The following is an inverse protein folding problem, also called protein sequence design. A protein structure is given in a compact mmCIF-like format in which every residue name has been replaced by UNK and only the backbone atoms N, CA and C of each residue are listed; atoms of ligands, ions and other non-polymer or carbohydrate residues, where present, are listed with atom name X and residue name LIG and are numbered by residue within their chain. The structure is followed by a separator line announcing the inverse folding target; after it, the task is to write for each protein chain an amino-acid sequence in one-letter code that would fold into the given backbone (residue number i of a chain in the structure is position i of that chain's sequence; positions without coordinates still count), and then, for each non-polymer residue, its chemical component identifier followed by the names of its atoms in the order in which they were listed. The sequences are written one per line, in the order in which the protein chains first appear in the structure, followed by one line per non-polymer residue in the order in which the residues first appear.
data_IF_151123204308
#
_entry.id   IF_151123204308
#
_cell.length_a   1.000
_cell.length_b   1.000
_cell.length_c   1.000
_cell.angle_alpha   90.00
_cell.angle_beta   90.00
_cell.angle_gamma   90.00
#
_symmetry.space_group_name_H-M   'P 1'
#
loop_
_entity.id
_entity.type
_entity.pdbx_description
1 polymer ?
#
# COMPACT_ATOMS: atom_id res chain seq x y z
N UNK A 1 -17.75 14.69 26.80
CA UNK A 1 -18.35 13.81 27.77
C UNK A 1 -18.38 12.59 27.91
N UNK A 2 -19.69 11.99 27.24
CA UNK A 2 -19.87 10.44 27.37
C UNK A 2 -18.67 9.62 26.36
N UNK A 3 -17.79 10.22 25.55
CA UNK A 3 -16.78 9.67 25.77
C UNK A 3 -15.68 8.53 26.56
N UNK A 4 -15.17 9.85 27.21
CA UNK A 4 -14.44 9.38 28.24
C UNK A 4 -14.99 8.36 29.51
N UNK A 5 -16.42 8.68 29.29
CA UNK A 5 -16.73 7.63 30.20
C UNK A 5 -17.10 6.44 30.47
N UNK A 6 -17.34 6.02 28.64
CA UNK A 6 -17.16 4.68 28.41
C UNK A 6 -16.20 4.35 28.19
N UNK A 7 -14.70 4.96 27.62
CA UNK A 7 -13.43 4.49 27.53
C UNK A 7 -12.50 4.10 28.89
N UNK A 8 -13.40 4.82 30.06
CA UNK A 8 -12.70 4.38 31.54
C UNK A 8 -13.64 3.02 32.08
N UNK A 9 -14.76 3.27 31.58
CA UNK A 9 -16.22 1.56 32.12
C UNK A 9 -14.73 0.33 31.91
N UNK A 10 -14.59 0.44 29.86
CA UNK A 10 -14.18 -0.35 29.09
C UNK A 10 -12.51 -0.38 30.01
N UNK A 11 -11.71 -0.05 30.25
CA UNK A 11 -10.30 -0.07 30.91
C UNK A 11 -10.55 -1.12 32.24
N UNK A 12 -11.65 -0.29 33.03
CA UNK A 12 -11.59 -0.91 34.01
C UNK A 12 -12.47 -2.20 34.25
N UNK A 13 -12.86 -2.53 33.21
CA UNK A 13 -13.76 -3.76 33.09
C UNK A 13 -12.18 -4.89 32.44
N UNK A 14 -11.65 -4.79 31.62
CA UNK A 14 -10.23 -5.24 31.04
C UNK A 14 -9.06 -5.34 31.92
N UNK A 15 -8.85 -4.29 32.90
CA UNK A 15 -8.24 -4.68 33.95
C UNK A 15 -8.92 -5.33 35.09
N UNK A 16 -9.77 -5.85 35.21
CA UNK A 16 -10.65 -6.61 36.51
C UNK A 16 -10.45 -8.31 35.53
N UNK A 17 -10.62 -7.79 34.26
CA UNK A 17 -10.53 -9.69 33.44
C UNK A 17 -9.10 -10.03 34.12
N UNK A 18 -7.96 -8.96 33.47
CA UNK A 18 -6.61 -9.67 33.13
C UNK A 18 -6.40 -9.88 34.68
N UNK A 19 -6.27 -9.53 35.53
CA UNK A 19 -6.20 -9.38 36.97
C UNK A 19 -6.67 -10.77 37.79
N UNK A 20 -7.94 -11.47 37.09
CA UNK A 20 -8.37 -12.65 37.23
C UNK A 20 -8.02 -13.36 36.37
N UNK A 21 -7.09 -13.53 35.67
CA UNK A 21 -6.75 -14.14 34.46
C UNK A 21 -5.69 -15.32 34.60
N UNK A 22 -5.61 -16.18 35.20
CA UNK A 22 -4.40 -17.59 34.82
C UNK A 22 -3.79 -17.28 33.61
N UNK A 23 -4.20 -17.07 32.32
CA UNK A 23 -3.77 -17.06 31.38
C UNK A 23 -4.01 -16.07 30.46
N UNK A 24 -3.59 -15.22 29.61
CA UNK A 24 -3.45 -14.59 28.68
C UNK A 24 -3.49 -15.11 27.28
N UNK A 25 -4.47 -15.17 26.39
CA UNK A 25 -3.95 -15.77 24.73
C UNK A 25 -4.29 -13.86 24.15
N UNK A 26 -3.15 -13.50 23.69
CA UNK A 26 -3.03 -12.49 22.69
C UNK A 26 -3.55 -12.66 21.36
N UNK A 27 -4.86 -12.64 21.09
CA UNK A 27 -5.02 -12.57 19.45
C UNK A 27 -5.41 -11.39 18.91
N UNK A 28 -4.21 -10.04 18.63
CA UNK A 28 -4.32 -9.38 17.96
C UNK A 28 -3.92 -9.17 16.41
N UNK A 29 -3.57 -8.57 15.91
CA UNK A 29 -3.76 -8.29 14.45
C UNK A 29 -2.47 -9.26 14.75
N UNK A 30 -2.03 -9.84 13.32
CA UNK A 30 -0.94 -10.42 12.89
C UNK A 30 0.17 -9.58 11.73
N UNK A 31 0.81 -8.66 13.30
CA UNK A 31 1.33 -7.20 12.71
C UNK A 31 1.96 -6.21 13.71
N UNK A 32 2.64 -5.45 13.34
CA UNK A 32 3.32 -4.78 14.41
C UNK A 32 2.46 -3.84 14.99
N UNK A 33 1.40 -3.39 14.40
CA UNK A 33 0.82 -2.56 14.95
C UNK A 33 -0.26 -3.27 15.96
N UNK A 34 -0.98 -4.93 15.32
CA UNK A 34 -1.53 -5.53 16.37
C UNK A 34 -0.98 -5.74 17.99
N UNK A 35 0.18 -6.43 17.63
CA UNK A 35 1.47 -6.99 18.99
C UNK A 35 1.35 -5.59 19.81
N UNK A 36 1.66 -4.35 19.00
CA UNK A 36 2.19 -3.37 19.86
C UNK A 36 0.39 -2.69 20.67
N UNK A 37 -0.29 -2.76 20.02
CA UNK A 37 -1.64 -2.48 20.80
C UNK A 37 -2.11 -2.96 21.89
N UNK A 38 -2.25 -4.69 22.01
CA UNK A 38 -2.50 -5.56 22.53
C UNK A 38 -1.28 -5.40 23.68
N UNK A 39 0.11 -5.22 23.46
CA UNK A 39 1.15 -4.96 24.72
C UNK A 39 0.92 -3.92 25.65
N UNK A 40 0.12 -2.81 24.76
CA UNK A 40 -0.21 -1.55 25.20
C UNK A 40 -1.43 -1.71 26.50
N UNK A 41 -2.38 -2.51 26.11
CA UNK A 41 -3.50 -2.86 26.83
C UNK A 41 -2.96 -4.04 28.02
N UNK A 42 -2.43 -4.55 27.90
CA UNK A 42 -1.90 -5.66 28.93
C UNK A 42 -1.16 -5.00 29.74
N UNK A 43 0.21 -3.89 29.32
CA UNK A 43 0.74 -2.89 30.29
C UNK A 43 0.12 -2.37 31.16
N UNK A 44 -1.04 -1.64 30.44
CA UNK A 44 -1.71 -0.60 31.25
C UNK A 44 -2.96 -1.17 32.27
N UNK A 45 -3.48 -2.83 32.20
CA UNK A 45 -4.07 -3.15 33.00
C UNK A 45 -3.25 -4.33 33.71
N UNK A 46 -1.71 -3.60 33.56
CA UNK A 46 -1.13 -4.07 34.93
C UNK A 46 -1.36 -6.15 34.98
N UNK A 47 -1.46 -6.65 33.53
CA UNK A 47 -1.18 -8.17 33.72
C UNK A 47 -0.27 -9.16 34.20
N UNK A 48 0.10 -10.02 34.99
CA UNK A 48 0.91 -10.61 35.60
C UNK A 48 0.76 -11.87 35.39
N UNK A 49 -0.22 -12.40 34.82
CA UNK A 49 -0.09 -13.73 34.13
C UNK A 49 0.58 -14.50 32.82
N UNK A 50 0.82 -15.61 32.47
CA UNK A 50 1.60 -16.03 31.75
C UNK A 50 0.76 -15.42 30.18
N UNK A 51 1.21 -15.73 29.06
CA UNK A 51 0.83 -14.88 28.00
C UNK A 51 1.04 -15.62 26.29
N UNK A 52 0.11 -16.07 26.18
CA UNK A 52 0.54 -16.67 24.65
C UNK A 52 0.15 -16.02 23.43
N UNK A 53 0.53 -16.76 22.07
CA UNK A 53 0.23 -15.40 21.12
C UNK A 53 -0.01 -16.49 20.44
N UNK A 54 -1.60 -15.77 19.74
CA UNK A 54 -2.39 -16.55 18.06
C UNK A 54 -1.70 -15.91 17.64
N UNK A 55 -1.27 -16.20 16.62
CA UNK A 55 -0.83 -16.01 15.17
C UNK A 55 -1.72 -16.34 13.76
N UNK A 56 -2.47 -15.90 13.38
CA UNK A 56 -2.80 -16.20 12.16
C UNK A 56 -3.59 -15.28 11.21
N UNK A 57 -3.19 -15.44 10.10
CA UNK A 57 -3.39 -14.37 8.93
C UNK A 57 -5.06 -14.70 8.65
N UNK A 58 -5.92 -15.50 8.20
CA UNK A 58 -6.96 -15.84 8.03
C UNK A 58 -8.04 -16.07 9.31
N UNK A 59 -9.25 -15.39 9.11
CA UNK A 59 -10.10 -15.95 9.96
C UNK A 59 -11.03 -17.21 9.77
N UNK A 60 -10.89 -17.98 9.06
CA UNK A 60 -11.45 -19.57 8.94
C UNK A 60 -11.45 -20.41 9.66
N UNK A 61 -12.52 -21.09 10.52
CA UNK A 61 -12.39 -21.80 11.09
C UNK A 61 -11.41 -22.64 11.45
N UNK A 62 -11.34 -23.13 10.47
CA UNK A 62 -9.96 -24.34 10.69
C UNK A 62 -8.77 -23.52 10.59
N UNK A 63 -8.55 -22.57 10.12
CA UNK A 63 -7.50 -21.38 10.98
C UNK A 63 -6.97 -21.01 11.86
N UNK A 64 -8.70 -20.57 13.08
CA UNK A 64 -8.48 -20.10 14.04
C UNK A 64 -8.19 -21.87 15.08
N UNK A 65 -8.89 -23.01 14.46
CA UNK A 65 -8.82 -24.09 15.41
C UNK A 65 -7.34 -24.81 15.60
N UNK A 66 -6.60 -24.70 14.03
CA UNK A 66 -5.15 -24.20 14.14
C UNK A 66 -4.10 -23.82 14.76
N UNK A 67 -4.56 -22.60 14.85
CA UNK A 67 -4.35 -21.30 15.66
C UNK A 67 -3.78 -21.69 17.15
N UNK A 68 -5.58 -22.20 17.25
CA UNK A 68 -5.47 -22.31 19.40
C UNK A 68 -4.89 -23.65 19.55
N UNK A 69 -4.40 -24.52 18.41
CA UNK A 69 -3.73 -25.72 18.96
C UNK A 69 -2.24 -25.55 19.03
N UNK A 70 -1.53 -24.54 17.99
CA UNK A 70 -0.41 -24.04 18.60
C UNK A 70 -0.01 -22.13 18.65
N UNK A 71 -0.32 -22.51 19.89
CA UNK A 71 0.19 -21.20 20.78
C UNK A 71 1.36 -20.81 20.49
N UNK A 72 1.73 -19.87 20.31
CA UNK A 72 3.32 -19.07 20.50
C UNK A 72 3.34 -18.80 21.91
N UNK A 73 4.54 -18.57 22.29
CA UNK A 73 5.09 -17.34 22.98
C UNK A 73 5.11 -15.87 22.84
N UNK A 74 4.60 -15.50 23.66
CA UNK A 74 4.83 -13.97 24.02
C UNK A 74 6.04 -13.61 23.47
N UNK A 75 7.18 -13.77 23.86
CA UNK A 75 8.81 -13.74 23.90
C UNK A 75 9.09 -13.58 22.57
N UNK A 76 8.47 -14.87 21.89
CA UNK A 76 9.17 -15.08 20.35
C UNK A 76 8.77 -13.49 19.76
N UNK A 77 7.72 -12.85 19.93
CA UNK A 77 7.41 -11.72 19.63
C UNK A 77 8.11 -9.95 20.10
N UNK A 78 8.92 -10.28 20.67
CA UNK A 78 9.52 -9.22 20.87
C UNK A 78 10.24 -8.24 20.27
N UNK A 79 10.77 -8.58 19.28
CA UNK A 79 11.72 -8.03 18.30
C UNK A 79 10.99 -7.54 17.29
N UNK A 80 9.47 -7.87 16.88
CA UNK A 80 8.68 -7.18 16.40
C UNK A 80 7.76 -5.78 17.22
N UNK A 81 7.55 -6.31 18.26
CA UNK A 81 6.82 -5.53 19.73
C UNK A 81 7.75 -4.13 19.54
N UNK A 82 9.08 -4.12 19.57
CA UNK A 82 10.32 -3.34 19.73
C UNK A 82 10.39 -2.37 18.11
N UNK A 83 9.91 -2.80 17.29
CA UNK A 83 9.99 -2.48 16.11
C UNK A 83 8.52 -1.83 15.91
N UNK A 84 7.84 -2.33 16.45
CA UNK A 84 6.47 -1.42 16.42
C UNK A 84 6.14 -0.35 17.42
N UNK A 85 6.98 -0.42 18.79
CA UNK A 85 7.24 0.72 19.27
C UNK A 85 8.23 1.68 19.22
N UNK A 86 9.43 1.45 18.70
CA UNK A 86 10.29 2.32 17.92
C UNK A 86 9.95 2.77 17.03
N UNK A 87 8.90 2.48 15.73
CA UNK A 87 8.14 3.20 15.02
C UNK A 87 6.93 4.17 15.57
N UNK A 88 6.17 4.01 16.15
CA UNK A 88 5.29 4.86 16.74
C UNK A 88 6.31 6.18 18.04
N UNK A 89 6.97 5.84 19.11
CA UNK A 89 7.69 6.15 18.97
C UNK A 89 8.77 7.50 18.13
N UNK A 90 9.45 7.42 17.08
CA UNK A 90 9.64 7.93 16.00
C UNK A 90 8.44 8.92 15.54
N UNK A 91 7.28 8.26 14.77
CA UNK A 91 6.41 8.67 14.24
C UNK A 91 6.13 9.90 14.91
N UNK A 92 5.58 9.99 16.66
CA UNK A 92 4.88 11.15 17.61
C UNK A 92 6.26 12.31 17.25
N UNK A 93 7.67 11.60 17.83
CA UNK A 93 8.16 12.50 17.70
C UNK A 93 8.90 13.59 16.53
N UNK A 94 8.47 13.20 15.98
CA UNK A 94 8.45 14.03 14.01
C UNK A 94 7.44 14.27 14.19
N UNK A 95 6.21 13.65 14.43
CA UNK A 95 4.71 14.73 14.01
C UNK A 95 4.79 15.62 14.96
N UNK A 96 4.63 15.70 15.92
CA UNK A 96 4.78 16.69 17.28
C UNK A 96 5.86 17.79 16.59
N UNK A 97 6.67 17.51 16.42
CA UNK A 97 8.05 18.83 16.84
C UNK A 97 8.19 19.20 15.57
N UNK A 98 7.73 18.68 14.29
CA UNK A 98 7.24 19.20 12.67
C UNK A 98 6.32 19.65 12.30
N UNK A 99 5.01 19.23 12.78
CA UNK A 99 4.12 19.83 13.01
C UNK A 99 3.79 21.42 13.47
N UNK A 100 4.76 21.37 14.78
CA UNK A 100 4.61 22.31 15.53
C UNK A 100 5.51 23.62 14.86
N UNK A 101 6.37 23.12 14.27
CA UNK A 101 7.33 24.14 13.90
C UNK A 101 6.85 24.52 12.54
N UNK A 102 6.22 24.12 11.51
CA UNK A 102 5.50 24.26 10.45
C UNK A 102 4.64 25.09 10.00
N UNK A 103 3.47 24.69 11.22
CA UNK A 103 2.38 25.66 11.85
C UNK A 103 2.70 27.08 12.06
N UNK A 104 3.59 27.10 13.14
CA UNK A 104 4.47 28.62 13.58
C UNK A 104 5.04 28.94 12.72
N UNK A 105 5.95 28.53 11.67
CA UNK A 105 6.33 29.21 10.64
C UNK A 105 5.87 29.90 9.43
N UNK A 106 4.56 28.90 8.72
CA UNK A 106 3.86 29.48 7.76
C UNK A 106 2.76 28.97 7.87
N UNK A 107 1.80 28.37 8.86
CA UNK A 107 0.64 28.40 9.68
C UNK A 107 -0.08 29.99 9.12
N UNK A 108 -1.12 29.95 8.71
CA UNK A 108 -1.79 31.01 8.42
C UNK A 108 -3.25 30.85 8.91
N UNK A 109 -4.26 31.88 9.40
CA UNK A 109 -5.12 31.86 9.96
C UNK A 109 -5.38 30.40 11.16
N UNK A 110 -4.55 30.16 11.76
CA UNK A 110 -4.80 28.86 13.22
C UNK A 110 -4.69 27.89 12.20
N UNK A 111 -4.58 27.61 10.89
CA UNK A 111 -4.16 26.69 10.14
C UNK A 111 -3.35 25.53 10.73
N UNK A 112 -3.52 24.75 11.13
CA UNK A 112 -2.38 23.40 11.19
C UNK A 112 -2.17 22.64 10.40
N UNK A 113 -0.44 22.52 10.18
CA UNK A 113 0.02 22.50 9.16
C UNK A 113 0.50 20.87 9.26
N UNK A 114 -0.23 20.25 9.56
CA UNK A 114 -0.11 18.39 9.96
C UNK A 114 1.27 18.05 8.89
N UNK A 115 2.38 17.12 9.64
CA UNK A 115 3.25 16.61 9.27
C UNK A 115 3.29 15.32 9.77
N UNK A 116 3.68 14.50 8.90
CA UNK A 116 3.99 13.09 8.77
C UNK A 116 4.46 12.45 8.24
N UNK A 117 4.69 11.10 8.55
CA UNK A 117 6.19 9.93 7.75
C UNK A 117 5.45 9.78 6.64
N UNK A 118 3.83 9.25 6.86
CA UNK A 118 2.72 8.93 5.63
C UNK A 118 2.46 9.76 4.87
N UNK A 119 1.78 10.87 5.54
CA UNK A 119 0.84 11.81 4.52
C UNK A 119 2.12 12.85 3.71
N UNK A 120 2.81 13.61 4.30
CA UNK A 120 3.59 14.45 3.86
C UNK A 120 4.75 13.73 2.30
N UNK A 121 5.16 12.72 2.25
CA UNK A 121 5.69 12.05 1.50
C UNK A 121 4.46 11.90 0.35
N UNK A 122 3.46 11.32 0.83
CA UNK A 122 2.00 11.02 -0.50
C UNK A 122 1.80 12.46 -0.87
N UNK A 123 1.74 13.51 -0.45
CA UNK A 123 1.27 14.85 -0.62
C UNK A 123 2.89 15.42 -1.81
N UNK A 124 3.85 14.98 -1.66
CA UNK A 124 4.86 15.39 -2.18
C UNK A 124 4.93 14.73 -3.15
N UNK A 125 4.55 13.18 -3.49
CA UNK A 125 4.50 12.91 -4.85
C UNK A 125 3.07 13.71 -5.86
N UNK A 126 2.44 13.90 -5.40
CA UNK A 126 0.89 14.58 -5.46
C UNK A 126 1.75 16.23 -6.67
N UNK A 127 2.38 16.48 -5.77
CA UNK A 127 2.98 18.03 -6.11
C UNK A 127 3.75 17.46 -7.19
N UNK A 128 4.70 16.96 -7.01
CA UNK A 128 5.66 16.74 -7.89
C UNK A 128 5.20 16.02 -9.21
N UNK A 129 3.96 15.21 -9.37
CA UNK A 129 3.38 15.14 -10.35
C UNK A 129 2.48 16.20 -11.23
N UNK A 130 1.75 17.08 -10.33
CA UNK A 130 1.81 18.27 -10.56
C UNK A 130 2.04 19.07 -11.53
N UNK A 131 3.63 19.43 -10.65
CA UNK A 131 4.42 19.86 -11.65
C UNK A 131 4.84 19.49 -12.50
N UNK A 132 5.20 18.14 -12.97
CA UNK A 132 5.73 17.83 -13.87
C UNK A 132 4.85 17.53 -15.48
N UNK A 133 3.05 18.00 -15.15
CA UNK A 133 2.33 17.98 -15.67
C UNK A 133 2.44 19.72 -16.14
N UNK A 134 2.38 20.59 -15.30
CA UNK A 134 2.37 21.77 -16.20
C UNK A 134 3.60 22.12 -16.30
N UNK A 135 4.80 21.81 -16.14
CA UNK A 135 6.09 22.14 -16.99
C UNK A 135 6.86 21.02 -18.41
N UNK A 136 5.16 20.09 -18.89
CA UNK A 136 5.40 19.16 -19.85
C UNK A 136 5.53 20.25 -21.16
N UNK A 137 6.63 19.91 -21.84
CA UNK A 137 6.41 20.35 -23.35
C UNK A 137 6.62 19.15 -24.34
N UNK A 138 5.99 18.86 -24.80
CA UNK A 138 5.48 18.16 -25.95
C UNK A 138 6.55 18.06 -26.98
N UNK A 139 7.15 17.30 -27.18
CA UNK A 139 8.28 16.79 -28.08
C UNK A 139 7.81 16.03 -29.00
N UNK A 140 7.52 16.13 -30.54
CA UNK A 140 7.30 15.62 -31.26
C UNK A 140 8.51 14.66 -31.56
N UNK A 141 7.69 13.43 -32.11
CA UNK A 141 8.55 12.73 -32.86
C UNK A 141 8.36 12.10 -33.98
N UNK A 142 8.73 10.99 -34.79
CA UNK A 142 8.85 10.64 -36.29
C UNK A 142 9.00 9.10 -35.93
N UNK A 143 8.64 8.04 -36.25
CA UNK A 143 8.38 6.50 -36.30
C UNK A 143 8.56 6.54 -37.70
N UNK A 144 9.41 5.11 -38.56
CA UNK A 144 9.34 4.57 -39.58
C UNK A 144 8.33 3.76 -39.43
N UNK A 145 7.40 3.17 -40.39
CA UNK A 145 7.08 1.40 -40.42
C UNK A 145 6.41 1.42 -41.23
N UNK A 146 6.73 0.08 -42.08
CA UNK A 146 6.23 -0.40 -42.96
C UNK A 146 5.25 -1.54 -42.74
N UNK A 147 4.06 -1.78 -43.92
CA UNK A 147 2.91 -2.74 -43.42
C UNK A 147 3.73 -3.45 -45.10
N UNK A 148 3.12 -4.48 -44.72
CA UNK A 148 2.87 -5.96 -45.55
C UNK A 148 1.85 -6.97 -45.35
N UNK A 149 1.28 -7.30 -46.26
CA UNK A 149 -0.15 -8.31 -45.76
C UNK A 149 -0.71 -8.36 -44.67
N UNK A 150 -0.69 -6.39 -44.15
CA UNK A 150 -1.44 -6.40 -43.20
C UNK A 150 -1.19 -6.48 -41.61
N UNK A 151 0.36 -6.77 -42.07
CA UNK A 151 1.49 -7.22 -40.69
C UNK A 151 2.21 -5.72 -40.98
N UNK A 152 2.24 -4.83 -39.41
CA UNK A 152 3.10 -3.82 -39.47
C UNK A 152 4.17 -4.05 -39.08
N UNK A 153 5.97 -3.83 -39.10
CA UNK A 153 6.63 -3.67 -39.04
C UNK A 153 7.56 -2.01 -38.77
N UNK A 154 8.27 -2.43 -37.25
CA UNK A 154 8.91 -0.72 -37.26
C UNK A 154 9.96 -0.90 -37.66
N UNK A 155 10.24 0.34 -37.64
CA UNK A 155 12.03 0.23 -37.62
C UNK A 155 12.78 -0.07 -36.50
N UNK A 156 13.79 -0.74 -36.51
CA UNK A 156 14.59 -0.94 -35.51
C UNK A 156 15.51 0.58 -35.00
N UNK A 157 15.76 1.42 -35.34
CA UNK A 157 16.14 2.38 -35.26
C UNK A 157 15.26 3.07 -34.21
N UNK A 158 14.25 3.17 -33.89
CA UNK A 158 12.90 3.42 -32.98
C UNK A 158 12.69 5.13 -33.63
N UNK A 159 12.83 5.81 -32.51
CA UNK A 159 12.21 7.60 -33.03
C UNK A 159 13.12 7.78 -33.70
N UNK A 160 12.70 9.08 -34.30
CA UNK A 160 13.59 10.31 -34.68
C UNK A 160 13.91 11.20 -34.34
N UNK A 161 14.31 12.21 -33.97
CA UNK A 161 13.94 13.46 -33.08
C UNK A 161 13.36 14.61 -33.99
N UNK A 162 13.78 14.63 -34.98
CA UNK A 162 13.75 15.42 -36.80
C UNK A 162 12.57 14.57 -37.70
N UNK A 163 11.97 15.44 -38.53
CA UNK A 163 11.61 15.16 -39.72
C UNK A 163 12.11 14.61 -40.64
N UNK A 164 13.34 15.15 -40.60
CA UNK A 164 14.39 15.15 -41.64
C UNK A 164 15.60 13.92 -41.73
N UNK A 165 15.67 14.02 -40.47
CA UNK A 165 16.31 12.68 -40.11
C UNK A 165 15.49 11.32 -40.94
N UNK A 166 14.20 11.38 -40.28
CA UNK A 166 13.44 10.08 -40.64
C UNK A 166 13.33 10.03 -41.81
N UNK A 167 13.02 11.31 -42.91
CA UNK A 167 12.79 11.05 -44.69
C UNK A 167 14.15 10.24 -44.87
N UNK A 168 15.43 11.01 -44.41
CA UNK A 168 16.76 10.63 -44.87
C UNK A 168 16.92 9.35 -44.65
N UNK A 169 16.22 8.57 -43.38
CA UNK A 169 16.20 6.85 -43.41
C UNK A 169 15.13 6.63 -44.11
N UNK A 170 14.66 7.09 -44.69
CA UNK A 170 13.40 6.79 -45.44
C UNK A 170 14.16 6.87 -47.05
N UNK A 171 14.48 7.45 -47.55
CA UNK A 171 14.97 7.53 -48.84
C UNK A 171 15.79 6.59 -48.93
N UNK A 172 17.07 5.97 -47.96
CA UNK A 172 17.75 4.55 -47.76
C UNK A 172 17.45 3.90 -48.06
N UNK A 173 15.94 3.77 -47.81
CA UNK A 173 15.27 2.16 -47.16
C UNK A 173 14.43 1.80 -48.55
N UNK A 174 13.51 3.18 -49.08
CA UNK A 174 12.53 2.82 -49.89
C UNK A 174 12.43 1.77 -51.10
N UNK A 175 14.14 2.26 -51.75
CA UNK A 175 13.89 1.33 -52.93
C UNK A 175 14.53 -0.13 -52.76
N UNK A 176 14.90 -0.28 -51.18
CA UNK A 176 15.36 -1.65 -50.94
C UNK A 176 14.31 -2.51 -51.29
N UNK A 177 14.49 -3.88 -51.45
CA UNK A 177 13.65 -4.73 -51.52
C UNK A 177 13.34 -5.27 -49.82
N UNK A 178 11.91 -5.41 -49.50
CA UNK A 178 11.64 -6.07 -48.29
C UNK A 178 11.98 -7.52 -48.17
N UNK A 179 13.13 -8.21 -47.76
CA UNK A 179 12.99 -9.31 -47.26
C UNK A 179 13.13 -9.68 -45.94
N UNK A 180 12.56 -11.01 -45.52
CA UNK A 180 12.41 -11.23 -44.25
C UNK A 180 13.64 -11.94 -44.20
N UNK A 181 14.84 -11.94 -43.13
CA UNK A 181 16.01 -12.10 -42.80
C UNK A 181 16.03 -13.43 -41.53
N UNK A 182 14.96 -13.14 -40.94
CA UNK A 182 14.53 -13.95 -39.45
C UNK A 182 13.19 -14.27 -39.01
N UNK A 183 12.70 -14.99 -38.28
CA UNK A 183 11.51 -15.46 -38.15
C UNK A 183 11.99 -16.05 -36.80
N UNK A 184 11.82 -15.74 -35.27
CA UNK A 184 11.99 -16.54 -34.65
C UNK A 184 10.03 -16.59 -33.94
N UNK A 185 9.82 -17.95 -33.16
CA UNK A 185 8.76 -17.78 -32.38
C UNK A 185 9.34 -18.50 -30.97
N UNK A 186 8.59 -17.95 -30.27
CA UNK A 186 8.92 -18.77 -28.70
C UNK A 186 7.66 -19.26 -28.08
N UNK A 187 7.45 -19.87 -27.71
CA UNK A 187 6.28 -20.59 -26.60
C UNK A 187 6.50 -20.37 -25.76
N UNK A 188 5.39 -19.11 -25.12
CA UNK A 188 5.18 -18.44 -23.92
C UNK A 188 4.30 -19.45 -22.78
N UNK A 189 4.31 -19.31 -21.64
CA UNK A 189 2.87 -19.40 -21.13
C UNK A 189 2.64 -18.33 -20.49
N UNK A 190 1.59 -18.24 -20.62
CA UNK A 190 0.85 -16.74 -19.66
C UNK A 190 0.38 -17.16 -18.32
N UNK A 191 0.18 -16.81 -17.51
CA UNK A 191 -0.03 -17.50 -16.34
C UNK A 191 -1.16 -16.73 -15.84
N UNK A 192 -2.13 -17.34 -15.48
CA UNK A 192 -3.64 -16.29 -15.47
C UNK A 192 -3.43 -15.18 -13.64
N UNK A 193 -4.08 -14.53 -14.18
CA UNK A 193 -3.86 -13.03 -13.41
C UNK A 193 -4.08 -13.64 -11.94
N UNK A 194 -3.61 -12.59 -11.07
CA UNK A 194 -3.68 -12.95 -9.42
C UNK A 194 -4.52 -12.65 -9.35
N UNK A 195 -5.25 -13.04 -7.97
CA UNK A 195 -6.58 -13.00 -7.14
C UNK A 195 -6.35 -11.36 -6.79
N UNK A 196 -7.36 -10.46 -7.02
CA UNK A 196 -7.31 -9.16 -6.15
C UNK A 196 -6.89 -8.91 -5.01
N UNK A 197 -6.00 -8.16 -4.72
CA UNK A 197 -5.62 -7.05 -3.50
C UNK A 197 -6.64 -6.06 -2.97
N UNK A 198 -6.80 -5.88 -2.00
CA UNK A 198 -7.63 -4.62 -1.89
C UNK A 198 -7.57 -3.34 -2.26
N UNK A 199 -6.31 -3.18 -2.90
CA UNK A 199 -5.89 -1.80 -3.61
C UNK A 199 -5.88 -2.52 -5.46
N UNK A 200 -5.70 -2.97 -5.63
CA UNK A 200 -5.99 -3.44 -7.28
C UNK A 200 -7.20 -4.15 -7.21
N UNK A 201 -8.12 -4.68 -6.75
CA UNK A 201 -9.61 -4.77 -6.70
C UNK A 201 -10.35 -3.27 -6.81
N UNK A 202 -9.79 -1.92 -5.70
CA UNK A 202 -10.07 -0.54 -5.86
C UNK A 202 -9.73 -0.06 -7.33
N UNK A 203 -8.76 -0.21 -7.68
CA UNK A 203 -8.27 0.06 -9.19
C UNK A 203 -9.33 -0.24 -9.75
N UNK A 204 -9.71 -1.56 -10.45
CA UNK A 204 -10.51 -2.24 -10.97
C UNK A 204 -11.70 -1.88 -11.06
N UNK A 205 -12.66 -1.67 -10.09
CA UNK A 205 -13.65 -1.09 -9.30
C UNK A 205 -13.79 0.63 -10.23
N UNK A 206 -12.50 1.30 -9.67
CA UNK A 206 -12.92 2.25 -10.22
C UNK A 206 -12.98 2.50 -11.78
N UNK A 207 -11.97 2.05 -12.44
CA UNK A 207 -12.03 1.76 -13.83
C UNK A 207 -13.20 1.39 -14.79
N UNK A 208 -13.92 0.54 -13.95
CA UNK A 208 -15.10 -0.15 -14.75
C UNK A 208 -16.73 0.50 -13.75
N UNK A 209 -16.51 0.95 -12.90
CA UNK A 209 -17.83 1.62 -12.34
C UNK A 209 -17.97 2.75 -11.88
N UNK A 210 -16.95 3.39 -11.79
CA UNK A 210 -16.36 5.04 -11.25
C UNK A 210 -16.40 4.78 -9.85
N UNK A 211 -16.13 3.86 -9.06
CA UNK A 211 -16.26 3.84 -7.56
C UNK A 211 -15.21 4.18 -6.83
N UNK A 212 -15.48 4.83 -6.10
CA UNK A 212 -14.28 5.78 -4.82
C UNK A 212 -13.73 4.27 -4.44
N UNK A 213 -12.47 4.44 -3.41
CA UNK A 213 -11.88 3.76 -2.46
C UNK A 213 -12.69 2.91 -1.30
N UNK A 214 -13.02 4.15 -0.84
CA UNK A 214 -13.97 4.13 0.21
C UNK A 214 -15.21 3.09 -0.11
N UNK A 215 -15.74 3.53 -1.32
CA UNK A 215 -17.22 2.73 -1.75
C UNK A 215 -17.08 1.24 -1.80
N UNK A 216 -15.75 1.43 -2.79
CA UNK A 216 -15.14 -0.31 -2.81
C UNK A 216 -14.93 -0.90 -1.44
N UNK A 217 -14.34 -0.54 -0.32
CA UNK A 217 -14.00 -0.68 0.71
C UNK A 217 -15.22 -1.29 1.79
N UNK A 218 -16.52 -0.09 1.70
CA UNK A 218 -17.33 -0.47 2.15
C UNK A 218 -18.43 -2.01 1.37
N UNK A 219 -18.37 -1.99 -0.25
CA UNK A 219 -19.00 -3.10 -0.62
C UNK A 219 -18.35 -4.45 -0.30
N UNK A 220 -16.91 -4.31 -0.18
CA UNK A 220 -16.22 -5.54 0.43
C UNK A 220 -16.42 -5.82 1.57
N UNK A 221 -16.87 -4.99 2.65
CA UNK A 221 -17.42 -5.37 4.13
C UNK A 221 -18.55 -6.15 4.28
N UNK A 222 -19.31 -5.33 3.21
CA UNK A 222 -20.87 -6.07 3.50
C UNK A 222 -21.02 -7.03 2.99
N UNK A 223 -20.01 -7.97 1.76
CA UNK A 223 -20.19 -9.16 1.60
C UNK A 223 -19.46 -10.05 2.26
N UNK A 224 -18.15 -9.53 3.34
CA UNK A 224 -17.76 -10.23 4.32
C UNK A 224 -18.36 -10.79 5.35
N UNK A 225 -19.45 -9.51 5.85
CA UNK A 225 -20.65 -9.91 6.80
C UNK A 225 -21.45 -10.64 6.78
N UNK A 226 -21.84 -11.14 5.24
CA UNK A 226 -22.92 -11.96 5.25
C UNK A 226 -22.94 -13.21 5.12
#
# INVERSE_FOLDING_TARGET
GLVGSEMCIRDSIIEGLMQQADEIINCGDAGQEGELIQRWVMQKAGARCPVKRLWISSLTEEAIREGFANLKEQSEFQPLYEAGLSRAIGDWLLGMNATRLYTLKYGQNRQVLSIGRVQTPTLALIVKRQQEIENFKPEPYWELKTVYRETTFNSTKGKFSSKEEGEKFLETVRNSNFTVTDVSAKKGTEAPPRLFDLTSLQVECNKKFSYSADMTLQLIQSLYEK
#
